data_IF_665071334651
#
_entry.id   IF_665071334651
#
_cell.length_a   1.000
_cell.length_b   1.000
_cell.length_c   1.000
_cell.angle_alpha   90.00
_cell.angle_beta   90.00
_cell.angle_gamma   90.00
#
_symmetry.space_group_name_H-M   'P 1'
#
loop_
_entity.id
_entity.type
_entity.pdbx_description
1 polymer ?
#
# COMPACT_ATOMS: atom_id res chain seq x y z
N UNK A 1 -0.27 -16.58 -8.64
CA UNK A 1 0.18 -16.50 -7.24
C UNK A 1 1.15 -14.88 -6.89
N UNK A 2 1.42 -14.66 -8.08
CA UNK A 2 2.66 -13.33 -7.76
C UNK A 2 1.34 -11.98 -8.04
N UNK A 3 0.47 -12.18 -8.43
CA UNK A 3 -0.52 -10.35 -8.03
C UNK A 3 -1.07 -10.43 -6.65
N UNK A 4 -1.66 -11.61 -6.19
CA UNK A 4 -1.80 -11.37 -4.74
C UNK A 4 -0.53 -10.98 -3.53
N UNK A 5 0.54 -11.75 -4.01
CA UNK A 5 1.61 -11.03 -3.41
C UNK A 5 1.70 -9.53 -3.25
N UNK A 6 1.89 -9.10 -4.48
CA UNK A 6 2.02 -7.56 -4.48
C UNK A 6 0.89 -6.41 -4.21
N UNK A 7 -0.29 -7.52 -4.21
CA UNK A 7 -1.76 -6.68 -3.23
C UNK A 7 -1.50 -6.47 -1.76
N UNK A 8 -0.75 -7.86 -1.13
CA UNK A 8 -0.63 -8.30 0.26
C UNK A 8 0.47 -7.24 0.33
N UNK A 9 1.81 -7.30 -0.13
CA UNK A 9 2.77 -5.80 -0.08
C UNK A 9 2.24 -4.75 -0.38
N UNK A 10 1.44 -3.92 -0.93
CA UNK A 10 1.09 -2.94 -1.07
C UNK A 10 0.12 -2.74 0.10
N UNK A 11 -0.84 -3.42 0.64
CA UNK A 11 -1.90 -3.26 1.57
C UNK A 11 -1.12 -3.41 2.85
N UNK A 12 0.22 -4.47 3.34
CA UNK A 12 0.93 -3.79 4.39
C UNK A 12 2.24 -2.49 4.62
N UNK A 13 1.98 -2.32 3.31
CA UNK A 13 2.55 0.00 3.26
C UNK A 13 1.97 0.25 3.73
N UNK A 14 0.40 0.30 3.25
CA UNK A 14 -0.39 1.21 3.99
C UNK A 14 -0.86 1.28 5.12
N UNK A 15 -0.28 0.26 5.87
CA UNK A 15 -0.90 -0.09 7.41
C UNK A 15 0.14 0.49 8.32
N UNK A 16 1.28 0.64 7.65
CA UNK A 16 2.43 0.77 8.38
C UNK A 16 2.45 2.82 8.94
N UNK A 17 2.53 3.34 7.59
CA UNK A 17 1.65 4.79 8.17
C UNK A 17 0.66 4.95 9.14
N UNK A 18 -0.26 4.39 9.20
CA UNK A 18 -1.79 4.47 9.90
C UNK A 18 -0.84 4.22 11.66
N UNK A 19 -0.51 2.97 11.74
CA UNK A 19 0.49 2.84 12.81
C UNK A 19 1.11 3.54 13.40
N UNK A 20 2.07 4.05 12.62
CA UNK A 20 2.90 4.97 12.87
C UNK A 20 2.06 6.79 13.45
N UNK A 21 0.74 6.88 12.63
CA UNK A 21 0.08 7.67 13.10
C UNK A 21 -0.16 8.52 14.75
N UNK A 22 0.19 6.82 15.18
CA UNK A 22 -0.59 7.28 16.40
C UNK A 22 0.74 6.79 17.52
N UNK A 23 1.77 6.53 16.79
CA UNK A 23 2.79 7.02 17.90
C UNK A 23 3.64 8.30 18.30
N UNK A 24 3.41 9.25 19.51
CA UNK A 24 3.82 10.03 19.57
C UNK A 24 5.40 10.73 19.25
N UNK A 25 6.27 9.94 19.19
CA UNK A 25 7.52 9.85 18.63
C UNK A 25 7.87 10.27 17.58
N UNK A 26 7.10 9.79 16.64
CA UNK A 26 7.13 9.46 15.03
C UNK A 26 6.47 10.20 14.14
N UNK A 27 6.28 11.90 14.84
CA UNK A 27 5.79 12.47 13.58
C UNK A 27 5.99 13.04 12.69
N UNK A 28 5.42 12.69 11.98
CA UNK A 28 6.25 12.94 9.81
C UNK A 28 5.74 14.53 9.86
N UNK A 29 5.00 15.01 10.62
CA UNK A 29 4.50 16.67 10.20
C UNK A 29 3.45 16.57 8.80
N UNK A 30 2.53 15.74 9.05
CA UNK A 30 1.99 15.22 7.48
C UNK A 30 2.68 14.25 6.61
N UNK A 31 3.89 14.04 6.42
CA UNK A 31 4.33 13.23 5.63
C UNK A 31 3.63 11.79 5.52
N UNK A 32 2.98 11.16 6.67
CA UNK A 32 1.97 9.88 6.51
C UNK A 32 0.53 9.70 5.32
N UNK A 33 0.70 10.79 5.15
CA UNK A 33 -0.23 11.01 3.84
C UNK A 33 0.40 10.12 2.49
N UNK A 34 1.97 10.85 2.19
CA UNK A 34 2.61 10.60 1.23
C UNK A 34 3.07 8.75 1.40
N UNK A 35 3.09 8.53 2.18
CA UNK A 35 3.57 7.14 2.62
C UNK A 35 2.39 6.20 2.39
N UNK A 36 1.36 6.75 2.61
CA UNK A 36 0.21 5.86 2.37
C UNK A 36 -0.43 6.13 1.04
N UNK A 37 -0.17 6.92 -0.09
CA UNK A 37 0.02 7.17 -1.24
C UNK A 37 1.25 6.25 -1.72
N UNK A 38 2.33 5.96 -1.22
CA UNK A 38 2.87 5.11 -2.01
C UNK A 38 2.68 3.72 -1.60
N UNK A 39 1.92 3.63 -1.03
CA UNK A 39 1.42 1.98 -0.68
C UNK A 39 0.44 1.78 -1.67
N UNK A 40 -0.30 3.02 -2.15
CA UNK A 40 -1.52 3.19 -3.32
C UNK A 40 -1.30 2.59 -4.15
N UNK A 41 -0.09 2.98 -4.78
CA UNK A 41 0.54 2.85 -6.12
C UNK A 41 0.56 1.37 -6.40
N UNK A 42 1.15 0.53 -5.71
CA UNK A 42 1.60 -0.66 -5.85
C UNK A 42 0.41 -1.94 -5.49
N UNK A 43 -0.47 -1.02 -4.74
CA UNK A 43 -1.92 -1.91 -4.65
C UNK A 43 -2.85 -2.00 -5.95
N UNK A 44 -2.77 -0.26 -6.64
CA UNK A 44 -3.53 -0.46 -7.72
C UNK A 44 -2.78 -1.50 -9.16
N UNK A 45 -1.23 -1.06 -8.61
CA UNK A 45 -0.32 -2.11 -9.78
C UNK A 45 -1.21 -3.80 -9.92
N UNK A 46 -0.87 -3.98 -8.73
CA UNK A 46 -1.35 -5.67 -8.46
C UNK A 46 -2.69 -5.58 -8.87
N UNK A 47 -3.61 -5.18 -8.55
CA UNK A 47 -5.30 -5.36 -8.84
C UNK A 47 -5.22 -5.31 -10.48
N UNK A 48 -4.86 -4.41 -11.13
CA UNK A 48 -4.75 -4.10 -12.56
C UNK A 48 -3.97 -5.13 -13.26
N UNK A 49 -2.99 -5.48 -12.51
CA UNK A 49 -2.66 -6.78 -13.40
C UNK A 49 -3.32 -8.74 -13.08
N UNK A 50 -4.09 -8.80 -12.05
CA UNK A 50 -5.04 -9.35 -11.60
C UNK A 50 -5.69 -9.22 -12.55
N UNK A 51 -6.56 -8.08 -12.80
CA UNK A 51 -7.73 -7.93 -13.49
C UNK A 51 -7.43 -8.91 -15.29
N UNK A 52 -6.15 -8.35 -15.71
CA UNK A 52 -5.74 -8.63 -16.78
C UNK A 52 -5.51 -9.80 -17.26
N UNK A 53 -5.06 -10.47 -16.12
CA UNK A 53 -5.47 -11.90 -15.97
C UNK A 53 -6.37 -12.61 -15.95
N UNK A 54 -7.47 -12.03 -15.49
CA UNK A 54 -8.25 -12.73 -15.44
C UNK A 54 -9.41 -12.88 -16.28
N UNK A 55 -9.36 -11.71 -17.39
CA UNK A 55 -10.17 -11.24 -18.51
C UNK A 55 -9.27 -11.98 -19.85
N UNK A 56 -8.85 -13.00 -19.42
CA UNK A 56 -7.97 -13.90 -20.99
C UNK A 56 -7.79 -15.18 -20.34
#
# INVERSE_FOLDING_TARGET
>A
MGSIKVMLLGIALMLLPLYIQNEPGIRFFGNEFFILVFGFIPTLIGLFIKDRKHNK
#
